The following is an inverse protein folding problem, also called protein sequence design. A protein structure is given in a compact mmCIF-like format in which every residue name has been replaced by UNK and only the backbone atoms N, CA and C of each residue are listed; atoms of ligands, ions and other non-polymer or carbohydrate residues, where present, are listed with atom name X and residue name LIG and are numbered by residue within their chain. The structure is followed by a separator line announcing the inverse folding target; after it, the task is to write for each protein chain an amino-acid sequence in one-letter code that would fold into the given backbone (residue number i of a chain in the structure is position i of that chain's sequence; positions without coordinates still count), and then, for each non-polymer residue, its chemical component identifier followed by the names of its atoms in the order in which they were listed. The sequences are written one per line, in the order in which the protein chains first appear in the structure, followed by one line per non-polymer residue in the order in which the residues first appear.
data_IF_994208738323
#
_entry.id   IF_994208738323
#
_cell.length_a   1.000
_cell.length_b   1.000
_cell.length_c   1.000
_cell.angle_alpha   90.00
_cell.angle_beta   90.00
_cell.angle_gamma   90.00
#
_symmetry.space_group_name_H-M   'P 1'
#
loop_
_entity.id
_entity.type
_entity.pdbx_description
1 polymer ?
#
# COMPACT_ATOMS: atom_id res chain seq x y z
N UNK A 1 40.29 -5.17 31.34
CA UNK A 1 38.73 -5.57 30.69
C UNK A 1 38.19 -4.52 31.29
N UNK A 2 37.25 -3.24 30.86
CA UNK A 2 36.76 -2.76 30.70
C UNK A 2 34.97 -3.17 30.14
N UNK A 3 34.04 -3.91 30.99
CA UNK A 3 32.75 -3.96 30.38
C UNK A 3 31.90 -2.40 31.02
N UNK A 4 31.62 -1.49 30.93
CA UNK A 4 30.84 -0.54 31.64
C UNK A 4 31.18 0.54 30.49
N UNK A 5 30.21 0.62 29.35
CA UNK A 5 30.37 1.28 28.43
C UNK A 5 29.24 1.16 27.55
N UNK A 6 27.95 -0.10 27.28
CA UNK A 6 26.90 -0.59 25.99
C UNK A 6 25.97 -0.26 26.08
N UNK A 7 25.86 0.29 27.81
CA UNK A 7 23.95 0.70 28.07
C UNK A 7 23.65 1.91 27.52
N UNK A 8 24.51 2.78 27.61
CA UNK A 8 24.26 4.42 27.26
C UNK A 8 24.19 5.07 25.48
N UNK A 9 24.12 4.26 24.63
CA UNK A 9 24.02 4.26 23.26
C UNK A 9 22.80 3.93 22.83
N UNK A 10 21.58 3.13 23.36
CA UNK A 10 20.12 2.90 22.73
C UNK A 10 19.03 4.00 23.45
N UNK A 11 19.70 4.86 24.17
CA UNK A 11 18.09 5.70 24.81
C UNK A 11 17.75 7.07 24.04
N UNK A 12 18.84 7.71 23.02
CA UNK A 12 18.91 9.31 22.69
C UNK A 12 18.83 9.49 20.89
N UNK A 13 18.12 8.16 20.61
CA UNK A 13 17.76 8.69 19.07
C UNK A 13 16.53 8.36 18.71
N UNK A 14 15.39 8.80 19.88
CA UNK A 14 14.02 9.10 19.27
C UNK A 14 14.15 10.89 18.49
N UNK A 15 14.63 10.72 17.21
CA UNK A 15 15.03 11.87 16.83
C UNK A 15 13.34 11.85 16.16
N UNK A 16 12.52 13.13 16.61
CA UNK A 16 10.83 13.31 15.75
C UNK A 16 11.35 13.11 14.42
N UNK A 17 11.23 12.00 13.94
CA UNK A 17 11.05 11.54 12.55
C UNK A 17 9.48 12.27 12.36
N UNK A 18 9.35 12.85 11.12
CA UNK A 18 8.20 13.35 10.50
C UNK A 18 7.50 13.11 9.19
N UNK A 19 7.04 13.19 8.43
CA UNK A 19 6.96 12.70 7.33
C UNK A 19 7.46 13.97 6.03
N UNK A 20 7.62 14.86 6.53
CA UNK A 20 8.61 16.24 6.13
C UNK A 20 9.73 15.67 5.85
N UNK A 21 10.50 15.05 7.13
CA UNK A 21 11.75 14.89 7.30
C UNK A 21 12.16 13.26 6.20
N UNK A 22 11.07 12.88 5.32
CA UNK A 22 11.43 12.01 4.26
C UNK A 22 10.95 12.06 3.22
N UNK A 23 9.79 13.02 2.72
CA UNK A 23 9.42 13.81 1.46
C UNK A 23 10.66 14.50 1.39
N UNK A 24 11.58 15.23 1.80
CA UNK A 24 12.25 16.50 1.41
C UNK A 24 13.18 15.56 0.29
N UNK A 25 13.83 14.53 0.68
CA UNK A 25 14.92 13.88 -0.48
C UNK A 25 14.05 13.25 -1.07
N UNK A 26 12.90 12.81 -0.66
CA UNK A 26 12.69 11.74 -2.14
C UNK A 26 11.53 12.67 -3.22
N UNK A 27 11.21 13.90 -2.88
CA UNK A 27 10.58 14.87 -3.66
C UNK A 27 11.69 15.36 -4.18
N UNK A 28 12.91 15.70 -3.97
CA UNK A 28 14.18 16.43 -4.65
C UNK A 28 13.98 15.01 -5.97
N UNK A 29 14.22 14.04 -5.65
CA UNK A 29 14.87 13.14 -6.57
C UNK A 29 13.12 12.54 -7.64
N UNK A 30 12.18 13.41 -7.65
CA UNK A 30 11.03 12.85 -8.23
C UNK A 30 11.00 13.81 -9.63
N UNK A 31 10.50 12.92 -10.64
CA UNK A 31 10.29 13.49 -11.71
C UNK A 31 8.81 14.18 -12.32
N UNK A 32 7.90 13.49 -10.90
CA UNK A 32 6.58 13.75 -11.03
C UNK A 32 6.62 15.43 -11.20
N UNK A 33 5.41 16.14 -11.98
CA UNK A 33 5.02 17.64 -11.93
C UNK A 33 4.97 18.20 -10.73
N UNK A 34 4.61 19.66 -10.57
CA UNK A 34 4.93 20.56 -9.34
C UNK A 34 3.26 20.53 -8.27
N UNK A 35 1.80 19.75 -9.48
CA UNK A 35 0.86 19.80 -8.86
C UNK A 35 0.90 18.56 -8.22
N UNK A 36 1.48 17.62 -9.21
CA UNK A 36 1.30 16.44 -8.50
C UNK A 36 2.18 16.17 -7.47
N UNK A 37 3.34 17.03 -7.04
CA UNK A 37 3.98 16.92 -5.89
C UNK A 37 3.40 17.58 -4.56
N UNK A 38 2.79 18.47 -5.27
CA UNK A 38 2.03 19.54 -3.94
C UNK A 38 0.62 18.30 -3.22
N UNK A 39 -0.10 17.89 -4.40
CA UNK A 39 -1.41 16.95 -4.03
C UNK A 39 -0.63 15.44 -3.08
N UNK A 40 0.34 15.05 -3.28
CA UNK A 40 0.82 14.16 -2.25
C UNK A 40 1.18 15.00 -1.31
N UNK A 41 2.22 16.12 -1.37
CA UNK A 41 2.52 16.36 0.18
C UNK A 41 1.37 16.62 1.21
N UNK A 42 0.75 17.47 0.31
CA UNK A 42 -0.72 17.74 1.09
C UNK A 42 -1.50 16.65 2.06
N UNK A 43 -1.80 15.79 1.12
CA UNK A 43 -1.84 14.26 1.99
C UNK A 43 -1.51 13.41 2.90
N UNK A 44 0.06 13.61 2.87
CA UNK A 44 1.35 12.66 3.86
C UNK A 44 1.06 14.29 4.80
N UNK A 45 0.38 15.39 4.44
CA UNK A 45 0.73 16.30 5.91
C UNK A 45 -0.93 15.84 6.86
N UNK A 46 -2.30 15.29 6.08
CA UNK A 46 -3.21 14.93 6.68
C UNK A 46 -2.85 13.87 7.04
N UNK A 47 -2.23 12.78 6.39
CA UNK A 47 -2.38 11.93 7.41
C UNK A 47 -1.68 11.69 8.44
N UNK A 48 -0.14 12.43 8.38
CA UNK A 48 0.35 12.71 9.40
C UNK A 48 -0.26 13.15 11.05
N UNK A 49 -1.40 13.81 10.58
CA UNK A 49 -2.08 14.78 11.43
C UNK A 49 -2.69 13.36 12.45
N UNK A 50 -3.61 12.33 11.17
CA UNK A 50 -4.10 10.98 11.58
C UNK A 50 -3.39 10.10 12.61
N UNK A 51 -2.13 10.04 12.43
CA UNK A 51 -1.44 9.62 13.12
C UNK A 51 -0.64 9.99 14.17
N UNK A 52 -1.08 11.13 14.46
CA UNK A 52 -0.66 12.22 15.94
C UNK A 52 -1.63 11.80 16.78
N UNK A 53 -3.01 11.65 16.17
CA UNK A 53 -4.14 11.53 16.91
C UNK A 53 -4.40 9.71 17.36
N UNK A 54 -3.41 8.97 16.39
CA UNK A 54 -3.60 7.27 16.40
C UNK A 54 -3.50 6.98 17.98
N UNK A 55 -3.90 6.40 18.29
CA UNK A 55 -3.93 5.31 20.06
C UNK A 55 -2.81 4.10 19.52
N UNK A 56 -2.85 3.56 17.82
CA UNK A 56 -2.23 2.60 17.28
C UNK A 56 -1.48 2.89 16.03
N UNK A 57 -0.44 3.93 16.19
CA UNK A 57 0.10 4.54 14.59
C UNK A 57 0.70 3.87 13.96
N UNK A 58 1.22 2.69 14.56
CA UNK A 58 1.86 1.75 13.24
C UNK A 58 0.98 1.14 12.63
N UNK A 59 -0.28 0.82 13.29
CA UNK A 59 -1.46 -0.42 12.51
C UNK A 59 -2.22 0.93 11.84
N UNK A 60 -2.24 2.30 12.54
CA UNK A 60 -2.47 3.36 11.42
C UNK A 60 -2.04 3.33 9.85
N UNK A 61 -0.96 3.48 10.23
CA UNK A 61 0.33 3.20 9.09
C UNK A 61 0.31 2.57 8.28
N UNK A 62 0.39 0.71 8.60
CA UNK A 62 0.24 -0.32 8.01
C UNK A 62 -0.98 -0.67 7.06
N UNK A 63 -2.51 -0.16 8.04
CA UNK A 63 -3.75 -0.18 7.12
C UNK A 63 -3.88 0.59 5.83
N UNK A 64 -2.97 2.16 5.94
CA UNK A 64 -2.95 3.36 4.99
C UNK A 64 -1.83 2.74 3.79
N UNK A 65 -1.23 1.90 4.23
CA UNK A 65 -0.48 0.99 3.36
C UNK A 65 -0.68 0.32 1.86
N UNK A 66 -1.47 -0.73 2.95
CA UNK A 66 -2.41 -1.74 2.18
C UNK A 66 -3.36 -1.17 1.67
N UNK A 67 -4.10 -0.41 2.06
CA UNK A 67 -5.50 0.14 1.78
C UNK A 67 -4.95 0.85 0.31
N UNK A 68 -3.90 2.08 -0.16
CA UNK A 68 -2.84 2.32 -1.05
C UNK A 68 -2.75 1.15 -2.01
N UNK A 69 -2.03 0.30 -1.37
CA UNK A 69 -1.88 -0.72 -2.39
C UNK A 69 -3.00 -1.64 -3.14
N UNK A 70 -4.14 -1.80 -2.48
CA UNK A 70 -5.30 -2.63 -2.72
C UNK A 70 -5.87 -1.63 -4.04
N UNK A 71 -5.69 0.06 -3.47
CA UNK A 71 -6.57 0.71 -4.59
C UNK A 71 -5.33 0.69 -5.94
N UNK A 72 -3.82 0.89 -5.60
CA UNK A 72 -3.34 0.85 -6.86
C UNK A 72 -3.54 -0.12 -7.82
N UNK A 73 -3.76 -1.85 -7.08
CA UNK A 73 -3.61 -2.72 -7.93
C UNK A 73 -5.20 -2.64 -8.78
N UNK A 74 -6.81 -2.08 -7.96
CA UNK A 74 -7.61 -2.23 -8.54
C UNK A 74 -7.40 -0.83 -9.73
N UNK A 75 -7.37 -0.33 -9.64
CA UNK A 75 -6.60 1.31 -10.71
C UNK A 75 -6.05 0.48 -11.77
N UNK A 76 -4.83 -0.08 -11.22
CA UNK A 76 -3.98 -0.32 -12.88
C UNK A 76 -4.73 -1.50 -13.31
N UNK A 77 -5.89 -2.54 -12.79
CA UNK A 77 -6.48 -3.22 -13.90
C UNK A 77 -7.97 -3.01 -14.19
N UNK A 78 -8.60 -1.80 -14.18
CA UNK A 78 -9.24 -1.13 -14.27
C UNK A 78 -8.85 -0.49 -16.09
N UNK A 79 -7.80 0.51 -15.71
CA UNK A 79 -6.59 0.99 -16.70
C UNK A 79 -6.45 -0.15 -17.55
N UNK A 80 -6.34 -1.32 -17.51
CA UNK A 80 -5.84 -2.36 -18.18
C UNK A 80 -6.82 -2.93 -19.50
N UNK A 81 -8.28 -2.50 -18.81
CA UNK A 81 -9.44 -3.31 -19.61
C UNK A 81 -9.28 -2.32 -20.95
N UNK A 82 -10.04 -2.98 -21.53
CA UNK A 82 -10.40 -2.44 -22.85
C UNK A 82 -11.78 -1.00 -22.46
N UNK A 83 -11.31 0.17 -23.35
CA UNK A 83 -12.11 1.07 -22.89
C UNK A 83 -13.61 1.08 -23.00
N UNK A 84 -14.35 0.36 -24.01
CA UNK A 84 -15.37 -0.11 -23.99
C UNK A 84 -15.91 -0.59 -22.66
N UNK A 85 -15.13 -1.17 -22.52
CA UNK A 85 -15.43 -2.15 -21.04
C UNK A 85 -15.54 -1.60 -19.07
N UNK A 86 -13.99 -0.36 -19.50
CA UNK A 86 -13.96 0.55 -18.97
C UNK A 86 -15.07 1.57 -18.79
N UNK A 87 -16.21 2.09 -19.80
CA UNK A 87 -17.05 2.68 -19.94
C UNK A 87 -18.15 2.02 -19.17
N UNK A 88 -18.66 0.97 -19.39
CA UNK A 88 -19.72 -0.01 -19.23
C UNK A 88 -19.24 -0.44 -17.87
N UNK A 89 -18.45 -0.85 -17.06
CA UNK A 89 -18.00 -1.03 -15.69
C UNK A 89 -18.28 0.33 -14.72
N UNK A 90 -18.24 1.32 -15.27
CA UNK A 90 -18.54 2.65 -14.23
C UNK A 90 -20.08 3.22 -14.65
N UNK A 91 -20.69 2.80 -16.12
CA UNK A 91 -21.94 2.83 -15.89
C UNK A 91 -22.73 1.96 -14.77
N UNK A 92 -22.42 0.77 -14.58
CA UNK A 92 -22.89 0.10 -13.58
C UNK A 92 -22.40 0.37 -12.06
N UNK A 93 -21.25 0.81 -12.01
CA UNK A 93 -20.44 1.25 -10.34
C UNK A 93 -20.18 2.69 -10.43
N UNK A 94 -21.02 3.47 -11.02
CA UNK A 94 -20.25 5.12 -11.02
C UNK A 94 -20.31 5.82 -9.89
N UNK A 95 -20.86 5.48 -8.22
CA UNK A 95 -20.74 6.04 -7.62
C UNK A 95 -19.59 5.41 -6.26
N UNK A 96 -18.66 4.48 -7.30
CA UNK A 96 -17.87 3.58 -6.37
C UNK A 96 -16.19 3.97 -6.85
N UNK A 97 -16.95 3.76 -8.63
CA UNK A 97 -15.28 3.95 -9.33
C UNK A 97 -14.62 5.26 -10.13
N UNK A 98 -13.17 5.49 -9.81
CA UNK A 98 -12.71 6.57 -10.09
C UNK A 98 -12.60 6.71 -11.76
N UNK A 99 -13.10 7.62 -12.46
CA UNK A 99 -12.80 7.96 -13.91
C UNK A 99 -10.82 7.91 -14.24
N UNK A 100 -11.10 7.63 -15.52
CA UNK A 100 -9.39 7.31 -15.92
C UNK A 100 -8.14 8.11 -15.61
N UNK A 101 -8.65 9.33 -15.84
CA UNK A 101 -7.72 10.78 -15.47
C UNK A 101 -7.42 10.51 -14.12
N UNK A 102 -8.48 10.39 -12.89
CA UNK A 102 -8.38 10.52 -11.81
C UNK A 102 -7.70 9.28 -11.45
N UNK A 103 -7.69 7.90 -11.72
CA UNK A 103 -7.55 7.02 -11.65
C UNK A 103 -5.53 6.69 -12.29
N UNK A 104 -4.84 7.44 -12.85
CA UNK A 104 -4.02 7.96 -13.39
C UNK A 104 -3.27 8.73 -12.97
N UNK A 105 -3.54 9.83 -12.52
CA UNK A 105 -3.45 10.97 -11.30
C UNK A 105 -3.22 10.39 -10.29
N UNK A 106 -3.34 9.22 -9.33
CA UNK A 106 -3.65 8.53 -7.65
C UNK A 106 -2.29 7.48 -8.40
N UNK A 107 -2.27 6.73 -9.87
CA UNK A 107 -1.41 5.86 -9.98
C UNK A 107 -0.15 6.62 -9.34
N UNK A 108 0.34 7.50 -10.44
CA UNK A 108 1.46 8.48 -10.45
C UNK A 108 2.02 9.24 -9.18
N UNK A 109 0.36 9.50 -8.44
CA UNK A 109 0.89 10.13 -6.84
C UNK A 109 1.54 8.86 -5.92
N UNK A 110 0.55 7.82 -6.06
CA UNK A 110 0.46 6.90 -5.31
C UNK A 110 2.31 5.85 -5.35
N UNK A 111 2.69 5.80 -5.94
CA UNK A 111 4.03 4.92 -6.33
C UNK A 111 4.83 6.06 -4.92
N UNK A 112 5.32 7.49 -5.04
CA UNK A 112 6.29 8.21 -4.19
C UNK A 112 5.69 8.50 -2.93
N UNK A 113 3.93 8.30 -2.72
CA UNK A 113 3.77 8.41 -1.69
C UNK A 113 3.89 7.00 -0.83
N UNK A 114 3.48 5.93 -1.15
CA UNK A 114 3.97 4.50 -0.82
C UNK A 114 5.30 5.00 -0.44
N UNK A 115 6.63 5.06 -1.17
CA UNK A 115 7.88 4.91 -0.95
C UNK A 115 8.18 6.11 0.26
N UNK A 116 7.56 7.48 0.39
CA UNK A 116 7.72 7.97 1.32
C UNK A 116 7.03 7.21 3.05
N UNK A 117 5.87 6.64 2.70
CA UNK A 117 4.71 5.67 3.82
C UNK A 117 6.16 4.71 4.22
N UNK A 118 6.68 3.69 3.63
CA UNK A 118 7.85 2.93 3.52
C UNK A 118 8.81 3.30 4.53
N UNK A 119 9.68 4.53 3.92
CA UNK A 119 10.85 4.94 4.24
C UNK A 119 10.28 5.37 5.86
N UNK A 120 9.61 6.54 6.01
CA UNK A 120 8.93 6.87 7.48
C UNK A 120 8.74 5.51 8.41
N UNK A 121 7.78 4.32 8.10
CA UNK A 121 7.35 3.25 8.48
C UNK A 121 8.96 2.62 9.75
N UNK A 122 10.24 2.60 8.35
CA UNK A 122 11.10 1.85 8.76
C UNK A 122 11.56 3.01 9.90
N UNK A 123 12.13 4.51 9.50
CA UNK A 123 12.83 5.50 10.27
C UNK A 123 12.21 5.73 11.36
N UNK A 124 10.87 5.65 12.04
CA UNK A 124 10.14 5.69 13.12
C UNK A 124 9.65 4.59 14.02
N UNK A 125 9.22 3.08 13.16
CA UNK A 125 9.16 1.98 13.76
C UNK A 125 10.03 0.93 13.74
N UNK A 126 10.80 1.71 13.20
CA UNK A 126 11.75 0.10 12.70
C UNK A 126 11.10 -0.86 11.38
N UNK A 127 9.91 -0.44 10.69
CA UNK A 127 9.08 -1.69 10.60
C UNK A 127 9.22 -1.48 8.68
N UNK A 128 10.48 -1.89 8.31
CA UNK A 128 11.20 -2.12 6.74
C UNK A 128 12.16 -3.20 7.40
N UNK A 129 11.89 -4.20 6.36
CA UNK A 129 13.20 -5.29 6.12
C UNK A 129 13.03 -5.99 5.01
N UNK A 130 14.12 -6.29 4.22
CA UNK A 130 13.59 -6.93 2.55
C UNK A 130 12.62 -8.46 3.60
N UNK A 131 11.59 -8.91 2.42
CA UNK A 131 11.00 -9.82 2.69
C UNK A 131 9.73 -10.08 4.34
N UNK A 132 9.53 -8.06 4.40
CA UNK A 132 8.80 -7.96 5.39
C UNK A 132 7.62 -8.01 5.57
N UNK A 133 6.08 -7.91 6.30
CA UNK A 133 4.60 -8.18 6.40
C UNK A 133 4.21 -7.85 4.86
N UNK A 134 4.85 -6.37 4.72
CA UNK A 134 4.66 -5.45 3.17
C UNK A 134 4.50 -6.15 2.38
N UNK A 135 5.98 -6.92 2.33
CA UNK A 135 6.45 -7.89 1.02
C UNK A 135 5.24 -9.07 0.67
N UNK A 136 4.87 -9.56 1.71
CA UNK A 136 3.84 -10.80 2.05
C UNK A 136 2.65 -10.27 1.44
N UNK A 137 2.41 -9.03 1.63
CA UNK A 137 0.60 -8.51 1.64
C UNK A 137 0.78 -8.18 0.21
N UNK A 138 1.97 -7.42 -0.16
CA UNK A 138 1.78 -7.20 -1.61
C UNK A 138 1.84 -8.47 -2.57
N UNK A 139 2.71 -9.74 -2.42
CA UNK A 139 2.31 -11.00 -2.79
C UNK A 139 0.93 -11.34 -2.68
N UNK A 140 0.26 -11.13 -1.84
CA UNK A 140 -0.87 -11.64 -1.49
C UNK A 140 -1.94 -10.95 -2.69
N UNK A 141 -1.79 -9.06 -2.68
CA UNK A 141 -2.15 -8.25 -3.92
C UNK A 141 -2.54 -8.91 -4.93
N UNK A 142 -1.16 -8.97 -5.44
CA UNK A 142 -0.87 -9.48 -6.88
C UNK A 142 -1.71 -10.51 -7.31
N UNK A 143 -1.77 -12.24 -6.32
CA UNK A 143 -2.46 -12.72 -6.22
C UNK A 143 -4.30 -12.30 -6.60
N UNK A 144 -4.57 -12.14 -5.91
CA UNK A 144 -6.02 -11.29 -5.81
C UNK A 144 -6.08 -10.38 -7.17
N UNK A 145 -4.94 -10.22 -7.40
CA UNK A 145 -5.38 -8.92 -9.05
C UNK A 145 -5.84 -9.92 -10.12
N UNK A 146 -5.59 -11.06 -10.19
CA UNK A 146 -5.52 -12.11 -11.01
C UNK A 146 -6.96 -12.72 -11.32
N UNK A 147 -7.68 -12.69 -9.44
CA UNK A 147 -8.82 -13.15 -9.51
C UNK A 147 -9.86 -11.83 -9.83
N UNK A 148 -9.67 -10.72 -9.31
CA UNK A 148 -10.57 -9.16 -10.00
C UNK A 148 -10.50 -9.17 -11.24
N UNK A 149 -9.92 -9.37 -12.34
CA UNK A 149 -9.36 -9.18 -13.27
C UNK A 149 -10.82 -10.05 -13.89
N UNK A 150 -10.58 -11.44 -13.44
CA UNK A 150 -11.51 -12.66 -13.57
C UNK A 150 -12.72 -12.19 -13.13
N UNK A 151 -12.76 -12.23 -12.20
CA UNK A 151 -14.46 -11.37 -11.74
C UNK A 151 -15.14 -10.04 -12.67
N UNK A 152 -14.08 -8.97 -12.40
CA UNK A 152 -14.76 -8.10 -13.68
C UNK A 152 -14.93 -8.44 -15.03
N UNK A 153 -14.50 -9.22 -15.13
CA UNK A 153 -15.15 -9.79 -16.77
C UNK A 153 -16.35 -10.57 -16.70
N UNK A 154 -16.38 -11.55 -15.96
CA UNK A 154 -17.53 -12.76 -15.55
C UNK A 154 -18.72 -11.77 -15.48
N UNK A 155 -18.31 -10.25 -14.78
CA UNK A 155 -19.68 -9.45 -14.43
C UNK A 155 -19.75 -8.70 -15.87
N UNK A 156 -19.22 -8.45 -16.90
CA UNK A 156 -19.14 -7.37 -17.39
C UNK A 156 -19.64 -8.05 -19.09
N UNK A 157 -19.41 -10.21 -18.37
CA UNK A 157 -20.09 -10.89 -19.39
C UNK A 157 -21.29 -11.17 -19.47
N UNK A 158 -22.32 -10.51 -18.08
CA UNK A 158 -23.36 -11.20 -18.08
C UNK A 158 -23.18 -12.53 -17.00
N UNK A 159 -22.63 -13.25 -16.87
CA UNK A 159 -22.67 -14.12 -16.22
C UNK A 159 -22.82 -14.25 -14.81
N UNK A 160 -23.32 -13.88 -13.95
CA UNK A 160 -23.33 -14.27 -12.64
C UNK A 160 -23.88 -15.17 -12.28
N UNK A 161 -23.09 -15.93 -11.51
CA UNK A 161 -23.61 -17.44 -11.13
C UNK A 161 -24.14 -17.39 -9.40
N UNK A 162 -24.79 -18.25 -8.69
CA UNK A 162 -24.54 -17.88 -7.40
C UNK A 162 -23.24 -18.93 -6.52
N UNK A 163 -22.35 -19.59 -7.58
CA UNK A 163 -21.02 -20.02 -7.23
C UNK A 163 -19.57 -19.09 -7.34
N UNK A 164 -20.26 -18.08 -7.85
CA UNK A 164 -19.43 -16.67 -8.03
C UNK A 164 -19.49 -15.46 -7.02
N UNK A 165 -20.61 -15.49 -6.87
CA UNK A 165 -20.70 -15.01 -5.33
C UNK A 165 -20.16 -15.48 -4.21
N UNK A 166 -20.39 -16.49 -4.21
CA UNK A 166 -19.80 -17.38 -2.95
C UNK A 166 -18.41 -17.55 -2.90
N UNK A 167 -18.01 -17.67 -4.23
CA UNK A 167 -16.13 -17.61 -4.38
C UNK A 167 -15.94 -16.24 -4.24
N UNK A 168 -16.26 -15.42 -4.52
CA UNK A 168 -15.73 -13.98 -4.10
C UNK A 168 -15.16 -13.38 -2.88
N UNK A 169 -16.85 -13.60 -2.05
CA UNK A 169 -16.88 -13.80 -0.51
C UNK A 169 -15.91 -14.44 0.40
N UNK A 170 -15.77 -16.08 0.26
CA UNK A 170 -14.94 -16.72 0.47
C UNK A 170 -13.66 -16.20 0.69
N UNK A 171 -12.87 -15.52 -0.60
CA UNK A 171 -11.61 -14.62 -0.97
C UNK A 171 -11.81 -13.54 -0.14
N UNK A 172 -12.51 -12.41 0.28
CA UNK A 172 -12.60 -11.81 0.81
C UNK A 172 -12.35 -12.05 2.21
N UNK A 173 -12.95 -12.83 2.89
CA UNK A 173 -13.12 -13.70 4.18
C UNK A 173 -11.61 -14.15 4.29
N UNK A 174 -10.84 -14.47 3.57
CA UNK A 174 -9.53 -14.99 3.61
C UNK A 174 -8.24 -13.69 3.65
N UNK A 175 -8.66 -12.95 2.87
CA UNK A 175 -8.37 -11.56 2.77
C UNK A 175 -8.39 -10.95 3.73
N UNK A 176 -9.79 -10.50 4.61
CA UNK A 176 -9.58 -10.00 6.04
C UNK A 176 -8.66 -10.56 6.86
N UNK A 177 -8.82 -12.20 7.17
CA UNK A 177 -7.78 -13.22 8.15
C UNK A 177 -6.38 -12.53 7.59
N UNK A 178 -5.77 -12.29 6.76
CA UNK A 178 -4.09 -11.87 6.34
C UNK A 178 -3.97 -10.82 6.69
N UNK A 179 -4.67 -9.80 6.67
CA UNK A 179 -4.65 -8.59 6.53
C UNK A 179 -5.09 -8.27 8.32
N UNK A 180 -5.66 -8.92 8.60
CA UNK A 180 -5.54 -9.09 10.89
C UNK A 180 -5.22 -9.42 11.01
N UNK A 181 -3.99 -10.66 10.75
CA UNK A 181 -2.98 -11.29 11.09
C UNK A 181 -1.23 -9.95 11.04
N UNK A 182 -1.51 -9.66 9.58
CA UNK A 182 -0.05 -8.67 9.38
C UNK A 182 -0.13 -7.54 10.34
N UNK A 183 -1.22 -7.10 10.22
CA UNK A 183 -1.57 -5.91 11.19
C UNK A 183 -0.83 -6.40 12.66
N UNK A 184 -0.82 -7.52 13.32
CA UNK A 184 -0.46 -7.91 14.38
C UNK A 184 0.97 -8.57 14.78
N UNK A 185 1.86 -8.50 13.52
CA UNK A 185 3.14 -9.08 13.36
C UNK A 185 4.08 -7.63 14.27
N UNK A 186 5.07 -8.08 15.01
CA UNK A 186 5.64 -6.68 15.43
C UNK A 186 7.23 -6.47 14.39
N UNK A 187 6.66 -5.39 14.55
CA UNK A 187 7.62 -4.44 13.96
C UNK A 187 8.92 -5.50 13.41
N UNK A 188 9.65 -5.19 12.04
CA UNK A 188 10.70 -5.75 11.93
C UNK A 188 10.72 -6.84 11.78
N UNK A 189 10.10 -7.34 12.10
CA UNK A 189 9.89 -9.14 11.49
C UNK A 189 10.10 -9.56 9.96
N UNK A 190 10.78 -10.57 9.59
CA UNK A 190 10.99 -11.31 8.44
C UNK A 190 10.13 -12.88 8.42
N UNK A 191 10.30 -12.64 7.02
CA UNK A 191 9.16 -13.60 6.64
C UNK A 191 10.36 -14.40 5.32
N UNK A 192 11.27 -15.48 6.08
CA UNK A 192 12.35 -16.45 5.48
C UNK A 192 11.25 -16.72 3.79
N UNK A 193 11.68 -16.66 2.69
CA UNK A 193 11.35 -16.87 1.65
C UNK A 193 10.40 -15.68 0.95
N UNK A 194 10.12 -15.04 1.67
CA UNK A 194 9.06 -13.28 0.69
C UNK A 194 9.88 -12.45 0.56
N UNK A 195 11.67 -12.21 0.95
CA UNK A 195 12.43 -11.82 -0.07
C UNK A 195 12.60 -11.89 -1.52
N UNK A 196 12.82 -10.54 -2.11
CA UNK A 196 12.74 -10.10 -3.49
C UNK A 196 13.62 -11.35 -3.78
N UNK A 197 13.17 -12.30 -4.80
CA UNK A 197 13.77 -13.25 -5.17
C UNK A 197 15.26 -12.39 -5.89
N UNK A 198 16.18 -13.21 -5.67
CA UNK A 198 17.18 -12.80 -6.14
C UNK A 198 17.20 -12.85 -7.84
N UNK A 199 17.20 -11.56 -8.16
CA UNK A 199 17.74 -11.99 -9.97
C UNK A 199 16.10 -11.15 -10.79
N UNK A 200 15.68 -10.21 -10.08
CA UNK A 200 15.52 -8.86 -11.12
C UNK A 200 16.36 -7.28 -10.70
N UNK A 201 17.83 -7.95 -11.33
CA UNK A 201 18.62 -6.24 -11.29
C UNK A 201 18.35 -5.65 -12.55
N UNK A 202 18.55 -4.44 -12.75
CA UNK A 202 18.26 -3.55 -13.67
C UNK A 202 18.72 -4.23 -15.21
#
# INVERSE_FOLDING_TARGET
MKWRNWLGRRGDRCRHVTLQSVWDPLAASSTLDAATLQAVHANLIEFEGKLKGSAQPLQTLRCELMDSLDRQVLNSEILNLPEALRTRLRQQQEAVLQNDAEARAYLAANALRMEVLRAYAHRRFDDRTDGDWFDVYARAAHLRQRNTRHYIQRVLGGTRSAGDAARFQAMSLKDSEIRARLLQVPAGTRFPGFGKADGQTA
#
